data_IF_307691497650
#
_entry.id   IF_307691497650
#
_cell.length_a   1.000
_cell.length_b   1.000
_cell.length_c   1.000
_cell.angle_alpha   90.00
_cell.angle_beta   90.00
_cell.angle_gamma   90.00
#
_symmetry.space_group_name_H-M   'P 1'
#
loop_
_entity.id
_entity.type
_entity.pdbx_description
1 polymer ?
#
# COMPACT_ATOMS: atom_id res chain seq x y z
N UNK A 1 -50.55 -34.61 -36.96
CA UNK A 1 -49.60 -33.27 -35.99
C UNK A 1 -49.50 -33.33 -34.77
N UNK A 2 -50.82 -33.23 -34.27
CA UNK A 2 -50.90 -33.49 -32.61
C UNK A 2 -50.26 -34.24 -31.67
N UNK A 3 -49.80 -35.15 -32.37
CA UNK A 3 -48.86 -36.54 -31.47
C UNK A 3 -47.16 -36.46 -31.88
N UNK A 4 -46.91 -35.00 -32.54
CA UNK A 4 -45.59 -34.87 -32.74
C UNK A 4 -45.61 -33.24 -32.31
N UNK A 5 -46.48 -32.30 -31.88
CA UNK A 5 -46.39 -31.66 -31.03
C UNK A 5 -46.19 -32.13 -29.39
N UNK A 6 -46.87 -33.08 -29.18
CA UNK A 6 -46.28 -34.08 -27.54
C UNK A 6 -45.21 -34.19 -27.49
N UNK A 7 -44.86 -34.73 -28.11
CA UNK A 7 -43.69 -35.39 -28.11
C UNK A 7 -42.64 -34.61 -28.47
N UNK A 8 -42.20 -33.02 -29.24
CA UNK A 8 -41.54 -32.08 -28.91
C UNK A 8 -41.45 -31.40 -27.72
N UNK A 9 -42.62 -31.68 -26.59
CA UNK A 9 -42.50 -30.48 -25.43
C UNK A 9 -42.34 -32.08 -24.53
N UNK A 10 -42.48 -32.98 -24.93
CA UNK A 10 -41.47 -33.90 -24.08
C UNK A 10 -40.24 -33.78 -23.61
N UNK A 11 -39.82 -33.80 -25.27
CA UNK A 11 -38.05 -33.86 -25.48
C UNK A 11 -37.62 -32.55 -24.78
N UNK A 12 -38.20 -31.37 -24.99
CA UNK A 12 -38.22 -30.38 -24.18
C UNK A 12 -38.04 -30.25 -22.80
N UNK A 13 -39.28 -30.76 -22.40
CA UNK A 13 -39.07 -31.03 -20.92
C UNK A 13 -38.16 -31.57 -19.92
N UNK A 14 -37.85 -32.87 -20.67
CA UNK A 14 -36.35 -33.73 -20.38
C UNK A 14 -35.37 -33.00 -20.52
N UNK A 15 -35.08 -32.22 -21.82
CA UNK A 15 -33.73 -31.48 -21.93
C UNK A 15 -33.37 -29.85 -20.22
N UNK A 16 -34.96 -30.05 -20.83
CA UNK A 16 -34.86 -28.67 -19.31
C UNK A 16 -34.46 -29.28 -18.32
N UNK A 17 -34.93 -30.35 -17.78
CA UNK A 17 -34.63 -31.04 -16.47
C UNK A 17 -33.25 -31.53 -16.44
N UNK A 18 -32.68 -32.16 -17.52
CA UNK A 18 -31.10 -32.45 -17.33
C UNK A 18 -30.09 -31.07 -17.79
N UNK A 19 -30.38 -30.00 -18.22
CA UNK A 19 -30.08 -28.98 -18.01
C UNK A 19 -29.72 -28.27 -16.37
N UNK A 20 -31.11 -28.22 -16.03
CA UNK A 20 -30.93 -27.31 -14.68
C UNK A 20 -30.30 -28.91 -13.93
N UNK A 21 -30.66 -29.78 -13.58
CA UNK A 21 -29.38 -30.70 -13.02
C UNK A 21 -27.97 -30.57 -13.00
N UNK A 22 -27.54 -30.88 -14.60
CA UNK A 22 -25.74 -30.58 -14.69
C UNK A 22 -25.65 -28.97 -14.15
N UNK A 23 -26.66 -27.75 -14.31
CA UNK A 23 -26.46 -26.61 -13.82
C UNK A 23 -26.42 -26.74 -12.03
N UNK A 24 -26.58 -27.04 -11.51
CA UNK A 24 -26.87 -27.67 -10.49
C UNK A 24 -25.85 -28.33 -10.06
N UNK A 25 -25.07 -29.37 -10.50
CA UNK A 25 -23.74 -30.47 -10.43
C UNK A 25 -22.58 -28.82 -9.99
N UNK A 26 -22.42 -28.35 -11.54
CA UNK A 26 -21.76 -27.71 -11.80
C UNK A 26 -21.63 -26.62 -10.69
N UNK A 27 -22.35 -25.83 -9.91
CA UNK A 27 -22.51 -24.96 -9.00
C UNK A 27 -22.07 -25.82 -7.65
N UNK A 28 -22.35 -26.74 -7.60
CA UNK A 28 -21.67 -27.58 -6.29
C UNK A 28 -20.37 -28.17 -6.71
N UNK A 29 -19.84 -28.23 -7.82
CA UNK A 29 -18.61 -28.35 -8.13
C UNK A 29 -18.15 -26.90 -7.81
N UNK A 30 -18.24 -25.75 -8.31
CA UNK A 30 -17.55 -24.68 -8.06
C UNK A 30 -17.62 -24.21 -6.80
N UNK A 31 -18.27 -24.70 -5.65
CA UNK A 31 -18.46 -24.40 -4.49
C UNK A 31 -17.79 -25.06 -3.82
N UNK A 32 -17.21 -26.24 -3.82
CA UNK A 32 -16.36 -26.91 -3.88
C UNK A 32 -14.87 -26.76 -4.19
N UNK A 33 -14.92 -25.95 -5.07
CA UNK A 33 -13.03 -25.51 -5.31
C UNK A 33 -13.39 -24.78 -4.73
N UNK A 34 -14.17 -23.65 -4.71
CA UNK A 34 -13.73 -22.43 -3.95
C UNK A 34 -13.53 -22.65 -2.46
N UNK A 35 -14.24 -23.54 -1.72
CA UNK A 35 -13.98 -23.98 -0.20
C UNK A 35 -12.47 -24.57 -0.08
N UNK A 36 -11.93 -25.08 -1.28
CA UNK A 36 -10.66 -25.93 -1.52
C UNK A 36 -9.53 -24.84 -1.65
N UNK A 37 -9.80 -23.68 -2.46
CA UNK A 37 -8.34 -22.87 -2.35
C UNK A 37 -8.46 -21.80 -1.54
N UNK A 38 -10.07 -21.57 -0.58
CA UNK A 38 -9.68 -20.94 0.77
C UNK A 38 -8.86 -21.81 1.65
N UNK A 39 -9.20 -23.16 1.94
CA UNK A 39 -8.14 -23.33 2.70
C UNK A 39 -7.10 -23.69 2.33
N UNK A 40 -6.25 -23.50 0.87
CA UNK A 40 -5.04 -24.07 0.74
C UNK A 40 -4.12 -22.62 0.99
N UNK A 41 -5.64 -21.33 0.77
CA UNK A 41 -4.55 -19.97 0.95
C UNK A 41 -4.51 -19.79 2.75
N UNK A 42 -5.47 -20.46 3.22
CA UNK A 42 -5.37 -20.33 4.81
C UNK A 42 -4.03 -21.03 5.35
N UNK A 43 -3.73 -22.55 4.81
CA UNK A 43 -2.70 -23.50 4.82
C UNK A 43 -1.26 -22.80 4.85
N UNK A 44 -1.25 -22.15 3.47
CA UNK A 44 -0.02 -21.72 3.24
C UNK A 44 0.69 -20.31 3.40
N UNK A 45 -0.37 -19.82 3.97
CA UNK A 45 -0.07 -18.54 4.75
C UNK A 45 0.12 -18.97 6.21
N UNK A 46 -0.63 -19.64 7.25
CA UNK A 46 0.12 -20.35 8.29
C UNK A 46 1.56 -20.75 8.09
N UNK A 47 1.52 -21.54 7.28
CA UNK A 47 2.84 -22.35 7.01
C UNK A 47 3.91 -21.42 6.80
N UNK A 48 3.80 -20.38 6.25
CA UNK A 48 4.70 -19.49 5.60
C UNK A 48 5.18 -18.60 6.83
N UNK A 49 3.85 -18.14 7.94
CA UNK A 49 3.94 -17.32 9.07
C UNK A 49 5.11 -18.50 10.07
N UNK A 50 5.09 -19.66 10.10
CA UNK A 50 5.67 -20.73 10.98
C UNK A 50 6.79 -20.42 10.25
N UNK A 51 7.29 -20.39 9.16
CA UNK A 51 8.41 -20.66 8.93
C UNK A 51 9.37 -19.67 9.40
N UNK A 52 8.64 -18.22 9.35
CA UNK A 52 9.42 -17.04 9.32
C UNK A 52 9.63 -17.21 11.04
N UNK A 53 8.71 -17.77 11.56
CA UNK A 53 8.81 -17.76 13.25
C UNK A 53 10.47 -18.20 13.51
N UNK A 54 10.44 -19.15 12.25
CA UNK A 54 11.13 -20.50 12.95
C UNK A 54 12.86 -20.03 12.84
N UNK A 55 12.93 -19.07 11.18
CA UNK A 55 13.92 -19.49 10.53
C UNK A 55 14.05 -17.74 10.00
N UNK A 56 15.24 -17.32 9.63
CA UNK A 56 15.78 -15.75 8.73
C UNK A 56 16.27 -16.03 7.49
N UNK A 57 17.01 -17.45 7.42
CA UNK A 57 16.83 -18.02 6.10
C UNK A 57 15.96 -17.60 4.85
N UNK A 58 14.96 -17.32 5.24
CA UNK A 58 13.46 -17.48 4.16
C UNK A 58 12.74 -16.65 4.40
N UNK A 59 13.31 -14.91 4.90
CA UNK A 59 13.26 -13.70 4.80
C UNK A 59 12.24 -13.54 3.63
N UNK A 60 13.03 -13.92 2.72
CA UNK A 60 11.61 -13.47 1.40
C UNK A 60 10.22 -13.85 1.26
N UNK A 61 9.92 -15.51 1.76
CA UNK A 61 8.87 -15.85 2.18
C UNK A 61 7.75 -14.47 2.47
N UNK A 62 8.27 -13.52 3.23
CA UNK A 62 7.34 -12.44 3.31
C UNK A 62 6.83 -11.48 2.19
N UNK A 63 7.71 -11.91 1.48
CA UNK A 63 6.78 -10.95 -0.59
C UNK A 63 5.63 -12.12 -0.76
N UNK A 64 5.90 -13.24 -0.39
CA UNK A 64 4.94 -14.37 -0.63
C UNK A 64 3.65 -14.42 -0.15
N UNK A 65 3.84 -14.25 1.23
CA UNK A 65 2.90 -13.59 2.24
C UNK A 65 2.11 -12.54 1.95
N UNK A 66 3.14 -11.44 1.30
CA UNK A 66 1.99 -9.55 1.17
C UNK A 66 1.59 -10.34 -0.53
N UNK A 67 1.46 -10.80 -1.49
CA UNK A 67 1.57 -11.03 -2.52
C UNK A 67 0.26 -11.62 -2.22
N UNK A 68 -0.05 -13.25 -1.81
CA UNK A 68 -1.21 -13.35 -1.41
C UNK A 68 -2.11 -13.08 -0.43
N UNK A 69 -1.90 -12.04 0.48
CA UNK A 69 -2.70 -11.74 1.52
C UNK A 69 -3.27 -10.29 0.50
N UNK A 70 -2.39 -9.30 0.13
CA UNK A 70 -2.83 -8.41 -1.37
C UNK A 70 -4.13 -8.65 -2.24
N UNK A 71 -3.92 -10.14 -2.71
CA UNK A 71 -4.63 -10.59 -3.87
C UNK A 71 -5.96 -11.10 -3.16
N UNK A 72 -5.99 -11.36 -1.83
CA UNK A 72 -6.84 -11.82 -1.23
C UNK A 72 -7.97 -11.19 -0.17
N UNK A 73 -7.33 -9.96 -0.39
CA UNK A 73 -7.70 -8.60 1.06
C UNK A 73 -9.35 -8.24 1.21
N UNK A 74 -9.75 -8.76 0.46
CA UNK A 74 -11.58 -9.14 0.85
C UNK A 74 -11.58 -10.31 1.81
N UNK A 75 -10.85 -11.06 2.08
CA UNK A 75 -11.33 -12.61 2.85
C UNK A 75 -11.04 -12.47 4.12
N UNK A 76 -11.92 -12.26 5.18
CA UNK A 76 -11.92 -11.72 6.35
C UNK A 76 -10.28 -13.03 7.04
N UNK A 77 -10.82 -14.16 6.74
CA UNK A 77 -9.75 -15.30 6.79
C UNK A 77 -8.32 -14.86 6.68
N UNK A 78 -8.13 -14.29 5.71
CA UNK A 78 -6.88 -13.96 5.22
C UNK A 78 -6.30 -13.20 6.02
N UNK A 79 -7.00 -11.56 6.48
CA UNK A 79 -6.58 -10.67 7.08
C UNK A 79 -6.42 -11.08 8.86
N UNK A 80 -7.86 -11.75 9.77
CA UNK A 80 -7.17 -12.49 10.97
C UNK A 80 -5.92 -13.21 10.64
N UNK A 81 -5.48 -13.96 9.74
CA UNK A 81 -4.32 -15.01 10.02
C UNK A 81 -3.15 -13.71 9.59
N UNK A 82 -3.25 -12.88 9.06
CA UNK A 82 -2.07 -11.32 8.83
C UNK A 82 -1.94 -10.90 9.80
N UNK A 83 -3.10 -11.06 11.17
CA UNK A 83 -2.98 -10.34 12.47
C UNK A 83 -2.24 -10.61 13.63
N UNK A 84 -2.66 -12.30 13.11
CA UNK A 84 -2.26 -12.85 14.42
C UNK A 84 -0.76 -13.31 14.27
N UNK A 85 -0.44 -13.04 12.50
CA UNK A 85 1.12 -13.55 12.37
C UNK A 85 2.09 -12.24 12.30
N UNK A 86 1.54 -10.85 12.13
CA UNK A 86 2.05 -9.76 12.13
C UNK A 86 2.51 -9.48 13.68
N UNK A 87 1.50 -9.82 14.92
CA UNK A 87 1.52 -9.95 16.51
C UNK A 87 2.99 -10.26 17.16
N UNK A 88 2.87 -11.66 16.28
CA UNK A 88 4.30 -12.74 16.28
C UNK A 88 5.65 -12.60 15.63
N UNK A 89 5.28 -12.04 14.50
CA UNK A 89 6.48 -11.59 13.59
C UNK A 89 7.43 -10.94 14.16
N UNK A 90 8.78 -10.49 13.80
CA UNK A 90 9.88 -9.65 14.00
C UNK A 90 9.54 -8.18 13.27
N UNK A 91 9.41 -7.42 13.45
CA UNK A 91 9.07 -6.07 12.50
C UNK A 91 10.03 -5.94 11.45
N UNK A 92 11.62 -6.08 11.88
CA UNK A 92 12.24 -5.91 11.26
C UNK A 92 12.05 -6.68 9.25
N UNK A 93 11.42 -8.11 9.63
CA UNK A 93 11.10 -8.73 8.81
C UNK A 93 10.01 -7.73 7.69
N UNK A 94 9.69 -6.73 7.77
CA UNK A 94 8.74 -5.93 6.83
C UNK A 94 9.19 -4.81 6.60
N UNK A 95 11.15 -4.46 6.68
CA UNK A 95 11.48 -3.41 6.61
C UNK A 95 12.13 -3.76 4.36
N UNK A 96 12.41 -4.64 4.42
CA UNK A 96 12.58 -5.00 2.66
C UNK A 96 11.12 -4.17 2.00
N UNK A 97 10.03 -4.57 2.65
CA UNK A 97 8.67 -4.85 1.93
C UNK A 97 7.94 -3.26 2.09
N UNK A 98 8.58 -2.30 2.91
CA UNK A 98 7.92 -0.92 3.52
C UNK A 98 7.47 -0.08 2.28
N UNK A 99 8.46 -0.20 1.10
CA UNK A 99 7.88 0.73 -0.06
C UNK A 99 6.87 0.45 -0.75
N UNK A 100 6.34 -1.22 -0.51
CA UNK A 100 5.45 -1.81 -1.50
C UNK A 100 4.13 -1.90 -0.74
N UNK A 101 4.27 -1.89 1.03
CA UNK A 101 3.21 -1.59 1.80
C UNK A 101 2.83 -0.08 1.79
N UNK A 102 3.57 0.92 1.74
CA UNK A 102 3.62 2.85 1.85
C UNK A 102 2.69 2.92 0.18
N UNK A 103 3.27 2.17 -0.60
CA UNK A 103 2.37 2.33 -1.80
C UNK A 103 0.80 2.01 -1.96
N UNK A 104 0.71 0.90 -1.46
CA UNK A 104 -0.98 0.63 -0.92
C UNK A 104 -1.55 0.91 0.19
N UNK A 105 -1.24 2.33 0.65
CA UNK A 105 -1.31 2.73 1.81
C UNK A 105 -2.66 3.92 1.64
N UNK A 106 -3.86 4.12 1.87
CA UNK A 106 -4.56 4.95 1.59
C UNK A 106 -5.68 5.11 3.06
N UNK A 107 -6.64 6.06 3.06
CA UNK A 107 -7.56 6.64 4.16
C UNK A 107 -8.17 5.04 4.34
N UNK A 108 -8.59 4.45 5.50
CA UNK A 108 -9.79 3.63 5.36
C UNK A 108 -11.01 4.26 5.23
N UNK A 109 -11.81 3.31 4.64
CA UNK A 109 -12.99 3.33 4.20
C UNK A 109 -13.64 2.89 5.27
N UNK A 110 -14.68 2.68 5.74
CA UNK A 110 -15.57 2.56 7.20
C UNK A 110 -15.51 1.16 7.44
N UNK A 111 -15.58 0.34 5.74
CA UNK A 111 -15.60 -1.07 6.24
C UNK A 111 -13.89 -1.57 5.51
N UNK A 112 -12.69 -1.10 6.09
CA UNK A 112 -11.22 -1.41 4.83
C UNK A 112 -10.32 -2.33 6.24
N UNK A 113 -10.85 -3.21 6.90
CA UNK A 113 -10.20 -4.19 7.53
C UNK A 113 -8.76 -4.19 6.85
N UNK A 114 -8.65 -4.68 5.73
CA UNK A 114 -7.43 -4.53 4.78
C UNK A 114 -6.41 -2.96 5.41
N UNK A 115 -6.82 -1.74 5.34
CA UNK A 115 -6.58 -0.59 5.31
C UNK A 115 -6.26 -0.23 7.06
N UNK A 116 -6.72 -0.63 7.53
CA UNK A 116 -6.53 -0.49 9.30
C UNK A 116 -5.20 -1.71 9.55
N UNK A 117 -5.26 -3.16 9.28
CA UNK A 117 -4.01 -3.98 9.27
C UNK A 117 -3.09 -3.53 8.25
N UNK A 118 -3.20 -2.85 7.50
CA UNK A 118 -1.90 -2.33 6.65
C UNK A 118 -1.31 -1.16 7.52
N UNK A 119 -1.91 -0.35 8.20
CA UNK A 119 -1.74 1.27 8.74
C UNK A 119 -1.00 0.48 10.11
N UNK A 120 -1.65 -0.81 11.10
CA UNK A 120 -1.08 -0.86 12.14
C UNK A 120 -0.04 -1.80 12.12
N UNK A 121 0.31 -2.16 10.62
CA UNK A 121 1.56 -3.23 10.24
C UNK A 121 2.75 -1.66 10.34
N UNK A 122 2.60 -0.89 9.23
CA UNK A 122 3.50 0.14 8.88
C UNK A 122 3.28 1.10 10.26
N UNK A 123 2.47 1.06 11.11
CA UNK A 123 2.64 2.02 12.41
C UNK A 123 4.00 1.16 13.04
N UNK A 124 4.03 0.03 13.75
CA UNK A 124 4.87 -0.53 14.19
C UNK A 124 6.10 -0.87 13.92
N UNK A 125 5.87 -1.04 12.39
CA UNK A 125 7.47 -1.02 11.72
C UNK A 125 8.23 -0.19 11.69
N UNK A 126 7.43 1.75 11.74
CA UNK A 126 8.24 2.69 11.81
C UNK A 126 7.93 2.99 13.28
N UNK A 127 7.56 2.75 14.09
CA UNK A 127 7.69 2.84 15.40
C UNK A 127 8.94 1.95 15.88
N UNK A 128 9.48 1.26 15.30
CA UNK A 128 10.24 -0.07 16.03
C UNK A 128 11.64 0.25 15.21
N UNK A 129 11.64 0.24 13.58
CA UNK A 129 12.58 1.38 12.72
C UNK A 129 12.28 2.17 11.74
N UNK A 130 12.48 3.06 12.75
CA UNK A 130 12.01 4.92 12.34
C UNK A 130 13.05 5.04 11.22
N UNK A 131 14.70 4.90 11.30
CA UNK A 131 15.71 5.32 10.54
C UNK A 131 15.26 4.74 8.76
N UNK A 132 14.58 3.39 8.61
CA UNK A 132 14.65 2.71 7.39
C UNK A 132 12.95 3.22 6.85
N UNK A 133 12.08 3.47 7.70
CA UNK A 133 11.04 3.68 7.51
C UNK A 133 10.69 5.05 7.50
N UNK A 134 10.75 6.04 8.08
CA UNK A 134 10.33 7.47 8.08
C UNK A 134 10.55 7.85 6.99
N UNK A 135 11.57 8.04 6.31
CA UNK A 135 11.72 8.60 4.96
C UNK A 135 10.86 8.12 3.76
N UNK A 136 10.40 6.67 3.82
CA UNK A 136 9.61 6.53 3.19
C UNK A 136 7.70 7.19 3.40
N UNK A 137 7.45 7.09 4.90
CA UNK A 137 6.54 7.97 5.23
C UNK A 137 6.49 9.17 4.74
N UNK A 138 7.23 9.87 5.11
CA UNK A 138 7.85 11.33 5.12
C UNK A 138 7.60 11.61 2.98
N UNK A 139 8.39 10.70 2.48
CA UNK A 139 7.96 11.00 0.93
C UNK A 139 6.80 11.02 0.28
N UNK A 140 5.68 10.14 1.05
CA UNK A 140 4.25 9.91 0.54
C UNK A 140 3.73 11.53 0.84
N UNK A 141 4.41 11.81 2.30
CA UNK A 141 3.29 13.39 2.63
C UNK A 141 3.78 14.33 1.98
N UNK A 142 5.45 14.28 1.17
CA UNK A 142 5.76 15.27 0.26
C UNK A 142 5.82 15.11 -1.11
N UNK A 143 4.90 14.14 -1.93
CA UNK A 143 4.56 14.03 -3.28
C UNK A 143 3.73 14.90 -4.27
N UNK A 144 3.29 15.88 -2.82
CA UNK A 144 2.76 16.60 -3.72
C UNK A 144 3.34 18.10 -3.89
N UNK A 145 4.74 18.13 -3.33
CA UNK A 145 5.02 19.72 -2.93
C UNK A 145 5.55 19.67 -4.89
N UNK A 146 5.90 19.19 -5.28
CA UNK A 146 6.37 19.71 -6.77
C UNK A 146 4.95 20.52 -7.61
N UNK A 147 3.95 19.75 -7.74
CA UNK A 147 2.54 19.90 -7.79
C UNK A 147 2.08 21.35 -7.44
N UNK A 148 2.52 22.05 -6.65
CA UNK A 148 2.00 22.62 -5.81
C UNK A 148 3.22 24.18 -6.40
N UNK A 149 4.27 23.66 -6.98
CA UNK A 149 5.25 24.82 -7.03
C UNK A 149 5.48 24.81 -8.20
N UNK A 150 5.47 23.71 -9.79
CA UNK A 150 5.17 24.10 -10.82
C UNK A 150 4.24 23.89 -11.62
N UNK A 151 3.04 23.95 -10.75
CA UNK A 151 1.59 24.12 -11.93
C UNK A 151 1.55 24.63 -12.70
N UNK A 152 1.01 23.99 -14.20
CA UNK A 152 0.89 24.90 -15.60
C UNK A 152 -0.27 25.65 -15.04
N UNK A 153 -0.28 26.71 -15.62
CA UNK A 153 -1.22 27.49 -15.30
C UNK A 153 -2.68 26.92 -15.70
N UNK A 154 -4.15 27.53 -15.35
CA UNK A 154 -5.12 27.00 -15.08
C UNK A 154 -5.83 26.29 -16.72
N UNK A 155 -4.95 26.88 -17.95
CA UNK A 155 -5.49 26.65 -19.37
C UNK A 155 -4.94 25.51 -20.19
N UNK A 156 -4.42 25.05 -19.35
CA UNK A 156 -3.51 23.85 -20.27
C UNK A 156 -3.86 22.30 -19.46
N UNK A 157 -5.32 21.95 -18.74
CA UNK A 157 -4.93 21.37 -18.08
C UNK A 157 -6.42 20.39 -18.17
N UNK A 158 -6.57 18.94 -18.96
CA UNK A 158 -7.65 18.15 -19.35
C UNK A 158 -7.66 17.91 -18.19
N UNK A 159 -9.80 17.76 -17.90
CA UNK A 159 -10.56 17.77 -16.27
C UNK A 159 -10.54 16.53 -16.35
N UNK A 160 -10.99 15.32 -16.96
CA UNK A 160 -10.59 13.91 -17.11
C UNK A 160 -9.39 13.27 -15.24
N UNK A 161 -8.26 13.35 -15.66
CA UNK A 161 -7.00 13.19 -14.84
C UNK A 161 -6.61 13.47 -13.73
N UNK A 162 -7.39 15.06 -13.73
CA UNK A 162 -7.09 16.09 -11.87
C UNK A 162 -8.34 15.16 -11.25
N UNK A 163 -9.37 14.94 -11.75
CA UNK A 163 -10.27 14.23 -10.62
C UNK A 163 -9.62 13.07 -10.03
N UNK A 164 -8.88 11.85 -10.97
CA UNK A 164 -8.56 10.54 -10.45
C UNK A 164 -7.93 10.69 -9.44
N UNK A 165 -6.92 11.33 -10.04
CA UNK A 165 -5.35 11.47 -9.29
C UNK A 165 -5.44 12.42 -8.27
N UNK A 166 -6.07 13.75 -8.15
CA UNK A 166 -6.11 14.25 -7.16
C UNK A 166 -6.81 13.56 -6.07
N UNK A 167 -8.44 12.55 -5.50
CA UNK A 167 -8.63 11.96 -5.01
C UNK A 167 -7.92 10.86 -4.29
N UNK A 168 -7.04 9.95 -5.04
CA UNK A 168 -5.97 9.14 -4.68
C UNK A 168 -5.12 9.36 -3.51
N UNK A 169 -4.39 10.44 -4.27
CA UNK A 169 -3.23 11.16 -4.03
C UNK A 169 -3.58 12.03 -2.53
N UNK A 170 -4.61 12.69 -2.16
CA UNK A 170 -5.06 13.17 -1.50
C UNK A 170 -5.12 12.00 -0.19
N UNK A 171 -5.94 10.96 -0.20
CA UNK A 171 -6.58 9.67 0.71
C UNK A 171 -4.98 9.32 1.11
N UNK A 172 -4.08 8.94 -0.01
CA UNK A 172 -2.76 8.21 0.57
C UNK A 172 -2.36 9.30 1.35
N UNK A 173 -1.73 10.55 1.03
CA UNK A 173 -0.68 11.60 1.99
C UNK A 173 -1.84 11.45 2.63
N UNK A 174 -3.30 11.94 3.39
CA UNK A 174 -3.71 11.81 4.37
C UNK A 174 -4.01 10.75 5.37
N UNK A 175 -3.62 9.51 5.01
CA UNK A 175 -3.13 8.69 5.70
C UNK A 175 -1.80 7.94 5.93
N UNK A 176 -1.00 9.09 5.46
CA UNK A 176 0.57 8.57 5.83
C UNK A 176 0.73 10.03 7.45
N UNK A 177 0.17 11.34 6.83
CA UNK A 177 -0.13 12.44 7.73
C UNK A 177 -0.45 11.54 9.22
N UNK A 178 -1.77 11.30 9.03
CA UNK A 178 -2.26 10.10 10.52
C UNK A 178 -0.95 9.65 11.16
N UNK A 179 -0.46 8.22 10.02
CA UNK A 179 0.40 7.85 10.68
C UNK A 179 1.40 7.75 11.50
N UNK A 180 1.74 9.48 10.43
CA UNK A 180 3.22 10.52 11.62
C UNK A 180 2.57 10.86 12.32
N UNK A 181 1.70 11.50 12.51
CA UNK A 181 0.96 12.09 13.97
C UNK A 181 0.74 10.46 15.02
N UNK A 182 0.80 9.50 14.52
CA UNK A 182 0.75 8.47 15.81
C UNK A 182 2.09 8.43 16.07
N UNK A 183 3.26 8.16 15.38
CA UNK A 183 4.32 8.29 15.26
C UNK A 183 5.12 8.96 15.88
N UNK A 184 5.15 10.42 16.00
CA UNK A 184 5.11 11.67 17.06
C UNK A 184 5.06 11.56 18.03
N UNK A 185 4.06 11.01 18.49
CA UNK A 185 3.50 10.83 19.62
C UNK A 185 4.40 9.79 20.68
N UNK A 186 5.14 8.67 19.96
CA UNK A 186 6.31 8.24 20.44
C UNK A 186 7.64 8.50 20.42
N UNK A 187 8.04 8.65 19.02
CA UNK A 187 8.95 9.33 19.15
C UNK A 187 9.28 11.10 18.73
N UNK A 188 9.13 12.43 19.09
CA UNK A 188 8.84 13.26 18.88
C UNK A 188 9.73 13.76 18.04
N UNK A 189 10.73 13.93 18.99
CA UNK A 189 12.49 14.70 18.38
C UNK A 189 12.78 13.79 17.19
N UNK A 190 12.53 12.81 17.35
CA UNK A 190 13.08 12.48 15.78
C UNK A 190 12.25 12.25 14.71
N UNK A 191 11.13 12.39 14.94
CA UNK A 191 10.31 12.91 14.04
C UNK A 191 10.33 14.16 13.53
N UNK A 192 10.43 15.08 14.51
CA UNK A 192 10.36 16.75 14.32
C UNK A 192 11.92 16.49 13.02
N UNK A 193 13.13 16.03 13.79
CA UNK A 193 14.45 16.85 13.29
C UNK A 193 14.53 15.88 11.88
N UNK A 194 13.83 14.64 11.59
CA UNK A 194 13.85 13.86 10.07
C UNK A 194 12.63 14.72 9.41
N UNK A 195 11.64 15.42 9.56
CA UNK A 195 10.87 15.47 9.09
C UNK A 195 11.48 17.94 8.76
N UNK A 196 12.15 18.18 9.83
CA UNK A 196 13.38 19.39 9.30
C UNK A 196 14.25 19.03 8.24
N UNK A 197 15.17 17.92 8.05
CA UNK A 197 16.05 17.62 7.37
C UNK A 197 15.72 16.93 5.83
N UNK A 198 14.72 16.42 6.19
CA UNK A 198 13.52 15.98 4.63
C UNK A 198 13.20 17.81 3.94
N UNK A 199 12.68 18.60 4.75
CA UNK A 199 12.17 20.06 4.03
C UNK A 199 13.46 20.35 3.84
N UNK A 200 14.79 20.76 4.20
CA UNK A 200 15.77 21.29 3.82
C UNK A 200 16.55 20.74 2.81
N UNK A 201 16.08 19.50 2.38
CA UNK A 201 16.69 19.04 1.40
C UNK A 201 15.72 19.37 0.30
N UNK A 202 14.64 19.05 0.44
CA UNK A 202 14.05 19.59 -0.22
C UNK A 202 13.89 20.73 -1.17
N UNK A 203 13.86 21.89 -0.08
CA UNK A 203 14.04 23.42 -0.34
C UNK A 203 15.74 23.47 -1.39
N UNK A 204 16.82 22.70 -0.67
CA UNK A 204 17.94 22.42 -1.25
C UNK A 204 18.17 22.08 -2.96
N UNK A 205 17.30 21.26 -3.07
CA UNK A 205 17.19 20.37 -4.62
C UNK A 205 16.62 21.26 -5.64
N UNK A 206 15.32 22.41 -4.84
CA UNK A 206 14.77 23.74 -5.58
C UNK A 206 15.36 24.83 -5.85
N UNK A 207 16.99 25.02 -4.67
CA UNK A 207 17.53 25.50 -5.21
C UNK A 207 18.07 26.32 -6.29
N UNK A 208 17.87 27.55 -7.20
CA UNK A 208 18.63 27.83 -8.39
C UNK A 208 19.65 27.71 -8.48
N UNK A 209 20.43 27.00 -9.14
CA UNK A 209 21.64 26.79 -9.61
C UNK A 209 22.02 27.06 -11.15
N UNK A 210 21.07 28.05 -11.88
CA UNK A 210 21.28 28.43 -12.99
C UNK A 210 22.58 29.20 -13.15
N UNK A 211 22.63 30.21 -12.33
CA UNK A 211 23.83 31.21 -12.25
C UNK A 211 25.16 30.40 -12.58
N UNK A 212 25.05 29.14 -12.14
CA UNK A 212 26.59 28.71 -11.85
C UNK A 212 26.57 27.08 -12.94
N UNK A 213 25.50 27.34 -13.53
CA UNK A 213 25.63 25.77 -14.68
C UNK A 213 26.27 26.34 -16.19
N UNK A 214 26.92 27.04 -16.11
CA UNK A 214 27.92 27.83 -17.36
C UNK A 214 29.14 28.05 -16.67
N UNK A 215 29.69 27.47 -15.50
CA UNK A 215 30.95 28.05 -14.78
C UNK A 215 31.36 27.03 -14.29
N UNK A 216 32.15 25.57 -14.57
CA UNK A 216 32.76 24.99 -14.26
C UNK A 216 33.68 24.88 -13.12
N UNK A 217 33.85 24.87 -12.11
CA UNK A 217 35.40 24.39 -11.26
C UNK A 217 34.49 25.70 -10.44
N UNK A 218 34.04 26.78 -10.60
CA UNK A 218 33.47 28.29 -9.47
C UNK A 218 33.27 27.39 -8.15
N UNK A 219 33.74 27.66 -7.33
CA UNK A 219 33.24 27.77 -5.64
C UNK A 219 31.61 28.45 -5.75
N UNK A 220 30.44 27.66 -5.50
CA UNK A 220 29.48 28.28 -5.27
C UNK A 220 29.68 28.75 -3.52
N UNK A 221 29.12 29.72 -3.65
CA UNK A 221 29.00 30.35 -2.36
C UNK A 221 27.41 30.70 -1.88
N UNK A 222 27.03 29.24 -1.15
CA UNK A 222 25.77 29.45 -0.59
C UNK A 222 25.39 30.20 0.02
N UNK A 223 24.13 31.13 -0.33
CA UNK A 223 23.77 31.68 0.69
C UNK A 223 23.39 31.63 2.23
N UNK A 224 23.61 32.65 2.77
CA UNK A 224 23.69 32.42 4.53
C UNK A 224 22.34 32.45 4.67
N UNK A 225 21.30 32.70 4.04
CA UNK A 225 19.66 32.11 3.96
C UNK A 225 19.17 31.36 4.21
N UNK A 226 20.08 30.27 3.24
CA UNK A 226 19.56 29.08 3.15
C UNK A 226 19.41 28.18 4.81
N UNK A 227 18.42 27.40 4.56
CA UNK A 227 17.80 27.19 6.55
C UNK A 227 18.76 25.67 6.67
N UNK A 228 19.96 25.32 5.90
CA UNK A 228 21.19 24.40 6.47
C UNK A 228 21.80 25.12 7.22
N UNK A 229 21.91 26.67 7.06
CA UNK A 229 23.17 27.33 8.62
C UNK A 229 22.27 27.54 9.58
N UNK A 230 20.52 27.86 9.48
CA UNK A 230 19.74 27.39 10.65
C UNK A 230 20.20 25.95 11.22
N UNK A 231 20.66 25.36 10.89
CA UNK A 231 20.56 23.73 11.46
C UNK A 231 22.14 23.90 12.70
N UNK A 232 23.25 24.80 11.97
CA UNK A 232 23.76 24.74 13.17
C UNK A 232 24.50 25.73 14.70
N UNK A 233 23.29 26.96 14.38
CA UNK A 233 22.42 27.38 14.80
C UNK A 233 21.99 27.29 16.41
N UNK A 234 21.39 25.93 15.94
CA UNK A 234 20.18 25.57 17.19
C UNK A 234 20.84 24.45 18.38
N UNK A 235 22.39 24.32 18.44
CA UNK A 235 23.22 23.60 18.93
C UNK A 235 23.26 24.90 20.42
#
# INVERSE_FOLDING_TARGET
MLSMKKMGEQLSRKTQILVSKNSNLDLKELTRIEDKEEKFLKCALETYIKCLKMSDEHDTLMNRICSLWFSNNLLAITNDIISDGHSSLPSYKYIPLAYQLAARLKTPTNDSYFQNMLQEILLRVTVDHPYHTLFVILALTHAHKDEEKYAPPPSKRTKSERNKKNTVTTSTITAALNLLAKVERVKPDLVSATKLLSLLYIEFANFDASPWKNQPGQKISLPKSLPFYKLCERN
#
